data_IF_213344191501
#
_entry.id   IF_213344191501
#
_cell.length_a   1.000
_cell.length_b   1.000
_cell.length_c   1.000
_cell.angle_alpha   90.00
_cell.angle_beta   90.00
_cell.angle_gamma   90.00
#
_symmetry.space_group_name_H-M   'P 1'
#
loop_
_entity.id
_entity.type
_entity.pdbx_description
1 polymer ?
#
# COMPACT_ATOMS: atom_id res chain seq x y z
N UNK A 1 19.32 -67.90 -18.53
CA UNK A 1 18.67 -66.99 -18.02
C UNK A 1 17.33 -66.73 -17.22
N UNK A 2 17.28 -67.62 -16.24
CA UNK A 2 16.47 -67.57 -15.20
C UNK A 2 16.63 -67.02 -14.25
N UNK A 3 15.35 -66.56 -13.97
CA UNK A 3 15.76 -65.56 -12.69
C UNK A 3 16.83 -64.63 -12.60
N UNK A 4 16.50 -63.54 -13.02
CA UNK A 4 17.09 -61.73 -12.71
C UNK A 4 15.73 -61.33 -12.31
N UNK A 5 15.88 -61.18 -10.96
CA UNK A 5 15.12 -60.44 -9.54
C UNK A 5 15.43 -58.94 -10.02
N UNK A 6 14.24 -58.36 -11.12
CA UNK A 6 14.30 -57.23 -11.63
C UNK A 6 14.06 -56.44 -10.29
N UNK A 7 13.35 -56.56 -8.95
CA UNK A 7 12.79 -55.92 -8.28
C UNK A 7 13.86 -55.43 -7.28
N UNK A 8 14.65 -56.49 -6.79
CA UNK A 8 16.17 -56.08 -6.16
C UNK A 8 17.75 -55.87 -7.12
N UNK A 9 17.34 -55.43 -8.27
CA UNK A 9 18.54 -54.90 -9.06
C UNK A 9 18.86 -53.53 -8.84
N UNK A 10 20.21 -53.58 -9.01
CA UNK A 10 20.54 -51.57 -9.20
C UNK A 10 20.13 -51.38 -10.09
N UNK A 11 19.88 -51.66 -11.41
CA UNK A 11 19.45 -51.42 -12.98
C UNK A 11 17.86 -50.74 -12.43
N UNK A 12 16.68 -51.78 -11.90
CA UNK A 12 15.54 -51.11 -11.26
C UNK A 12 15.48 -49.68 -10.29
N UNK A 13 16.42 -49.64 -9.40
CA UNK A 13 16.58 -48.04 -8.76
C UNK A 13 17.15 -47.17 -9.53
N UNK A 14 17.88 -47.48 -10.91
CA UNK A 14 17.97 -46.51 -11.89
C UNK A 14 16.91 -46.24 -12.88
N UNK A 15 16.10 -46.96 -12.92
CA UNK A 15 14.85 -46.93 -13.71
C UNK A 15 13.90 -46.23 -12.71
N UNK A 16 13.67 -46.52 -11.98
CA UNK A 16 12.99 -45.68 -10.71
C UNK A 16 13.45 -44.19 -11.14
N UNK A 17 14.46 -44.00 -10.68
CA UNK A 17 15.33 -42.46 -10.81
C UNK A 17 15.01 -41.80 -11.82
N UNK A 18 15.34 -42.64 -12.91
CA UNK A 18 14.89 -41.18 -14.22
C UNK A 18 13.16 -41.36 -14.10
N UNK A 19 12.53 -42.56 -14.20
CA UNK A 19 11.26 -42.33 -14.25
C UNK A 19 10.21 -41.14 -13.46
N UNK A 20 11.14 -41.26 -12.24
CA UNK A 20 10.77 -39.89 -11.11
C UNK A 20 11.30 -38.89 -11.42
N UNK A 21 12.51 -38.90 -12.41
CA UNK A 21 12.88 -37.67 -12.41
C UNK A 21 12.05 -37.03 -13.61
N UNK A 22 11.83 -38.09 -14.98
CA UNK A 22 10.75 -37.57 -15.77
C UNK A 22 9.46 -37.65 -15.33
N UNK A 23 8.95 -37.96 -14.29
CA UNK A 23 7.65 -37.28 -13.72
C UNK A 23 7.18 -35.84 -13.48
N UNK A 24 8.71 -35.56 -12.60
CA UNK A 24 8.73 -34.13 -11.64
C UNK A 24 9.18 -33.24 -13.11
N UNK A 25 10.17 -33.64 -14.23
CA UNK A 25 10.04 -33.19 -15.45
C UNK A 25 9.36 -32.85 -16.06
N UNK A 26 8.30 -33.68 -16.44
CA UNK A 26 7.18 -33.52 -16.87
C UNK A 26 5.69 -32.76 -16.14
N UNK A 27 5.92 -32.82 -15.14
CA UNK A 27 5.28 -31.72 -13.90
C UNK A 27 5.21 -30.78 -14.12
N UNK A 28 6.91 -30.03 -13.85
CA UNK A 28 7.27 -28.64 -13.90
C UNK A 28 6.88 -27.66 -15.59
N UNK A 29 7.17 -29.05 -16.59
CA UNK A 29 6.67 -28.33 -17.81
C UNK A 29 5.52 -27.72 -17.80
N UNK A 30 4.66 -29.14 -17.71
CA UNK A 30 3.12 -28.90 -17.44
C UNK A 30 2.53 -27.63 -17.04
N UNK A 31 3.02 -26.86 -15.39
CA UNK A 31 3.08 -26.57 -14.65
C UNK A 31 3.66 -24.80 -15.35
N UNK A 32 4.53 -24.89 -15.71
CA UNK A 32 5.07 -23.51 -16.34
C UNK A 32 4.09 -23.42 -17.90
N UNK A 33 4.09 -24.56 -18.67
CA UNK A 33 2.98 -23.80 -19.81
C UNK A 33 1.60 -23.27 -19.44
N UNK A 34 0.86 -24.09 -18.18
CA UNK A 34 -0.09 -23.26 -17.67
C UNK A 34 0.27 -22.23 -17.17
N UNK A 35 1.03 -21.26 -16.92
CA UNK A 35 1.31 -20.48 -16.30
C UNK A 35 2.00 -19.46 -17.19
N UNK A 36 1.56 -19.56 -18.53
CA UNK A 36 2.33 -18.88 -19.27
C UNK A 36 0.68 -18.35 -20.09
N UNK A 37 -0.41 -18.15 -19.68
CA UNK A 37 -1.73 -18.17 -20.30
C UNK A 37 -2.58 -17.61 -19.17
N UNK A 38 -3.31 -16.43 -19.49
CA UNK A 38 -3.88 -16.15 -18.33
C UNK A 38 -5.53 -16.83 -17.53
N UNK A 39 -5.94 -17.52 -18.46
CA UNK A 39 -6.97 -18.76 -18.54
C UNK A 39 -6.13 -19.89 -17.51
N UNK A 40 -5.25 -19.95 -17.56
CA UNK A 40 -4.75 -21.37 -17.08
C UNK A 40 -3.41 -20.91 -15.58
N UNK A 41 -3.29 -20.04 -15.80
CA UNK A 41 -2.02 -19.41 -14.42
C UNK A 41 -3.08 -19.32 -13.21
N UNK A 42 -2.72 -19.59 -12.08
CA UNK A 42 -2.62 -20.67 -10.62
C UNK A 42 -2.31 -19.12 -9.73
N UNK A 43 -1.02 -19.46 -10.32
CA UNK A 43 -0.17 -18.08 -9.45
C UNK A 43 -0.07 -16.74 -9.79
N UNK A 44 -0.76 -15.72 -8.54
CA UNK A 44 -1.51 -14.32 -8.61
C UNK A 44 -0.19 -13.86 -9.16
N UNK A 45 0.86 -13.79 -9.18
CA UNK A 45 2.13 -13.52 -9.89
C UNK A 45 2.16 -13.05 -11.17
N UNK A 46 1.81 -14.47 -11.42
CA UNK A 46 1.72 -14.41 -13.26
C UNK A 46 0.72 -13.88 -13.88
N UNK A 47 -0.03 -14.03 -13.13
CA UNK A 47 -1.72 -13.64 -13.21
C UNK A 47 -1.75 -12.23 -13.43
N UNK A 48 -1.04 -11.54 -12.39
CA UNK A 48 -0.40 -9.93 -12.33
C UNK A 48 0.13 -9.23 -13.82
N UNK A 49 1.46 -10.19 -13.72
CA UNK A 49 2.11 -9.95 -14.94
C UNK A 49 1.94 -9.76 -16.31
N UNK A 50 0.80 -11.36 -16.41
CA UNK A 50 0.00 -11.07 -17.93
C UNK A 50 -0.70 -10.00 -17.96
N UNK A 51 -1.62 -10.13 -16.61
CA UNK A 51 -2.99 -9.07 -17.08
C UNK A 51 -2.22 -7.81 -16.97
N UNK A 52 -1.21 -7.39 -16.66
CA UNK A 52 -0.05 -6.00 -16.95
C UNK A 52 -0.16 -6.09 -18.45
N UNK A 53 0.28 -6.93 -18.97
CA UNK A 53 0.83 -6.60 -20.47
C UNK A 53 -0.64 -6.23 -21.29
N UNK A 54 -1.81 -6.48 -20.93
CA UNK A 54 -3.23 -6.67 -21.99
C UNK A 54 -3.64 -4.86 -20.85
N UNK A 55 -2.91 -4.59 -19.80
CA UNK A 55 -3.23 -2.59 -19.60
C UNK A 55 -4.23 -2.94 -18.33
N UNK A 56 -4.48 -4.08 -17.28
CA UNK A 56 -5.16 -4.42 -17.02
C UNK A 56 -4.68 -4.25 -15.33
N UNK A 57 -4.46 -3.29 -14.64
CA UNK A 57 -4.53 -3.17 -12.92
C UNK A 57 -5.09 -3.46 -12.02
N UNK A 58 -4.18 -5.25 -11.31
CA UNK A 58 -5.06 -5.34 -10.27
C UNK A 58 -5.30 -4.56 -9.17
N UNK A 59 -6.78 -4.52 -8.50
CA UNK A 59 -6.80 -3.68 -7.39
C UNK A 59 -6.40 -4.10 -5.91
N UNK A 60 -5.64 -3.46 -5.50
CA UNK A 60 -5.35 -4.28 -3.96
C UNK A 60 -6.74 -4.36 -3.44
N UNK A 61 -6.24 -4.76 -1.73
CA UNK A 61 -7.07 -4.98 -0.76
C UNK A 61 -7.89 -3.62 -0.40
N UNK A 62 -8.69 -3.70 -0.28
CA UNK A 62 -9.93 -2.15 0.41
C UNK A 62 -9.82 -2.00 1.94
N UNK A 63 -9.54 -1.46 2.44
CA UNK A 63 -10.21 -1.05 3.53
C UNK A 63 -11.44 -1.06 3.71
N UNK A 64 -12.27 -1.71 5.07
CA UNK A 64 -13.19 -0.98 5.52
C UNK A 64 -13.68 0.39 6.14
N UNK A 65 -14.15 1.13 5.45
CA UNK A 65 -14.80 2.67 5.58
C UNK A 65 -15.76 2.67 6.57
N UNK A 66 -15.74 3.84 7.34
CA UNK A 66 -16.97 4.72 8.29
C UNK A 66 -16.75 6.03 8.15
N UNK A 67 -17.36 6.66 8.02
CA UNK A 67 -17.83 8.27 8.65
C UNK A 67 -18.17 8.75 9.97
N UNK A 68 -17.19 9.68 10.54
CA UNK A 68 -17.26 9.85 11.92
C UNK A 68 -17.47 11.27 11.74
N UNK A 69 -17.96 12.06 12.50
CA UNK A 69 -18.19 13.38 12.82
C UNK A 69 -18.08 13.45 14.28
N UNK A 70 -17.33 14.27 14.46
CA UNK A 70 -17.16 15.26 16.27
C UNK A 70 -16.66 16.75 16.30
N UNK A 71 -16.98 16.79 17.54
CA UNK A 71 -16.69 18.11 18.05
C UNK A 71 -15.69 18.31 18.91
N UNK A 72 -15.09 19.72 18.84
CA UNK A 72 -13.99 19.86 19.94
C UNK A 72 -14.83 21.04 20.88
N UNK A 73 -14.46 20.97 22.04
CA UNK A 73 -15.33 22.69 22.33
C UNK A 73 -14.16 22.92 23.57
N UNK A 74 -14.36 24.35 24.02
CA UNK A 74 -13.84 24.78 25.04
C UNK A 74 -12.34 25.25 24.51
N UNK A 75 -12.21 25.65 23.38
CA UNK A 75 -10.51 26.16 22.87
C UNK A 75 -11.02 27.94 23.67
N UNK A 76 -9.74 28.38 23.97
CA UNK A 76 -9.87 29.36 23.87
C UNK A 76 -8.07 29.73 23.47
N UNK A 77 -7.83 30.89 22.63
CA UNK A 77 -6.39 31.58 22.27
C UNK A 77 -6.45 30.22 20.63
N UNK A 78 -6.99 29.59 20.29
CA UNK A 78 -7.42 28.60 19.53
C UNK A 78 -7.47 29.06 18.29
N UNK A 79 -7.07 29.08 16.62
CA UNK A 79 -6.90 29.29 15.93
C UNK A 79 -7.78 28.24 14.41
N UNK A 80 -6.92 27.23 14.89
CA UNK A 80 -7.03 26.36 13.88
C UNK A 80 -7.28 25.04 14.29
N UNK A 81 -7.43 23.99 14.51
CA UNK A 81 -6.96 22.04 15.01
C UNK A 81 -6.57 21.64 13.53
N UNK A 82 -5.81 20.41 14.28
CA UNK A 82 -5.43 19.53 13.25
C UNK A 82 -5.20 18.43 13.93
N UNK A 83 -6.37 17.32 13.19
CA UNK A 83 -6.64 15.90 13.22
C UNK A 83 -5.21 15.08 12.53
N UNK A 84 -4.18 15.10 13.06
CA UNK A 84 -3.38 14.68 12.60
C UNK A 84 -3.68 12.94 11.74
N UNK A 85 -2.34 13.02 10.76
CA UNK A 85 -2.69 11.40 10.24
C UNK A 85 -1.97 10.59 11.01
N UNK A 86 -2.53 8.95 10.91
CA UNK A 86 -2.47 8.23 11.93
C UNK A 86 -4.02 7.54 12.59
N UNK A 87 -3.38 7.23 13.59
CA UNK A 87 -5.05 6.25 14.45
C UNK A 87 -6.05 7.30 14.85
N UNK A 88 -6.92 7.03 14.50
CA UNK A 88 -8.58 8.21 14.95
C UNK A 88 -9.01 7.67 15.83
N UNK A 89 -9.92 6.61 15.89
CA UNK A 89 -10.89 5.51 16.51
C UNK A 89 -10.56 3.88 16.12
N UNK A 90 -10.75 3.70 17.76
CA UNK A 90 -11.08 1.81 17.58
C UNK A 90 -12.22 1.97 17.20
N UNK A 91 -12.94 0.71 16.88
CA UNK A 91 -14.08 0.28 16.24
C UNK A 91 -14.33 -0.71 16.92
N UNK A 92 -15.39 -1.57 17.52
CA UNK A 92 -15.58 -2.41 17.87
C UNK A 92 -16.65 -3.40 16.91
N UNK A 93 -16.16 -4.76 16.65
CA UNK A 93 -16.91 -5.08 15.64
C UNK A 93 -17.15 -6.26 16.54
N UNK A 94 -18.54 -7.25 16.00
CA UNK A 94 -18.77 -8.61 16.79
C UNK A 94 -18.34 -9.32 17.24
N UNK A 95 -16.58 -9.92 17.03
CA UNK A 95 -15.95 -10.45 17.42
C UNK A 95 -14.55 -10.21 18.01
N UNK A 96 -14.04 -8.78 17.06
CA UNK A 96 -12.99 -8.23 16.92
C UNK A 96 -13.22 -6.51 17.16
N UNK A 97 -11.76 -5.79 17.84
CA UNK A 97 -11.75 -4.71 17.93
C UNK A 97 -10.93 -4.32 16.46
N UNK A 98 -11.02 -3.24 16.02
CA UNK A 98 -10.55 -2.76 14.97
C UNK A 98 -9.60 -1.07 14.87
N UNK A 99 -8.84 -0.96 14.44
CA UNK A 99 -8.61 0.28 14.59
C UNK A 99 -8.60 1.31 13.51
N UNK A 100 -9.13 2.03 13.37
CA UNK A 100 -9.69 2.98 11.94
C UNK A 100 -8.32 4.27 12.02
N UNK A 101 -7.62 4.46 11.13
CA UNK A 101 -6.61 5.21 10.57
C UNK A 101 -7.23 6.72 9.06
N UNK A 102 -6.66 7.46 9.57
CA UNK A 102 -6.89 8.64 8.11
C UNK A 102 -5.41 8.56 7.41
N UNK A 103 -5.10 8.29 6.31
CA UNK A 103 -3.63 8.57 5.88
C UNK A 103 -3.19 10.00 5.78
N UNK A 104 -3.87 11.20 5.70
CA UNK A 104 -4.10 12.41 5.68
C UNK A 104 -4.31 13.38 7.00
N UNK A 105 -2.94 14.23 7.40
CA UNK A 105 -4.12 15.19 7.94
C UNK A 105 -5.03 16.41 8.37
N UNK A 106 -5.60 16.49 8.68
CA UNK A 106 -7.43 17.36 8.53
C UNK A 106 -7.65 18.71 9.46
N UNK A 107 -7.24 19.64 9.12
CA UNK A 107 -7.40 20.93 9.83
C UNK A 107 -8.74 21.69 9.71
N UNK A 108 -8.99 22.08 10.39
CA UNK A 108 -10.38 23.18 10.29
C UNK A 108 -10.69 23.96 11.42
N UNK A 109 -10.77 25.43 10.82
CA UNK A 109 -10.71 26.52 11.68
C UNK A 109 -11.48 26.31 13.07
N UNK A 110 -11.35 27.08 13.98
CA UNK A 110 -11.90 27.58 15.58
C UNK A 110 -13.21 28.66 15.38
N UNK A 111 -14.40 28.59 15.28
CA UNK A 111 -15.52 29.32 15.48
C UNK A 111 -15.85 29.65 16.78
N UNK A 112 -16.31 30.56 17.77
CA UNK A 112 -16.59 30.62 18.45
C UNK A 112 -16.08 29.62 19.71
N UNK A 113 -14.90 29.43 20.21
CA UNK A 113 -14.72 27.85 20.70
C UNK A 113 -14.79 26.47 20.17
N UNK A 114 -15.18 26.50 19.62
CA UNK A 114 -15.61 24.97 19.17
C UNK A 114 -14.75 24.66 17.35
N UNK A 115 -14.82 23.89 17.20
CA UNK A 115 -13.93 23.22 16.12
C UNK A 115 -14.75 21.64 15.18
N UNK A 116 -15.53 21.89 14.24
CA UNK A 116 -15.95 20.75 14.08
C UNK A 116 -15.79 20.36 12.88
N UNK A 117 -15.10 18.20 13.37
CA UNK A 117 -14.74 17.71 11.91
C UNK A 117 -15.87 16.79 11.55
N UNK A 118 -16.70 17.54 10.50
CA UNK A 118 -17.65 16.78 10.23
C UNK A 118 -17.59 15.71 9.07
N UNK A 119 -18.10 14.69 8.50
CA UNK A 119 -17.84 13.90 8.11
C UNK A 119 -16.84 13.08 7.16
N UNK A 120 -15.60 13.02 8.40
CA UNK A 120 -14.34 12.60 8.09
C UNK A 120 -14.80 11.33 7.90
N UNK A 121 -13.79 10.82 6.52
CA UNK A 121 -13.64 9.22 6.24
C UNK A 121 -12.49 8.53 6.84
N UNK A 122 -12.68 7.34 7.36
CA UNK A 122 -12.04 6.66 8.03
C UNK A 122 -11.41 5.94 7.63
N UNK A 123 -10.52 4.69 7.58
CA UNK A 123 -10.03 3.75 7.30
C UNK A 123 -9.76 2.52 8.09
N UNK A 124 -10.47 1.62 8.17
CA UNK A 124 -9.43 0.17 8.92
C UNK A 124 -8.03 0.26 8.57
N UNK A 125 -7.51 0.03 9.04
CA UNK A 125 -5.95 -0.76 9.50
C UNK A 125 -5.10 0.06 10.10
N UNK A 126 -3.74 -0.13 10.19
CA UNK A 126 -2.58 0.38 10.63
C UNK A 126 -2.12 1.81 9.54
N UNK A 127 -2.23 2.52 10.05
CA UNK A 127 -1.84 4.00 9.21
C UNK A 127 0.21 3.49 9.23
N UNK A 128 0.91 3.68 8.43
CA UNK A 128 2.20 3.57 7.82
C UNK A 128 2.55 4.74 6.98
N UNK A 129 3.83 5.69 7.68
CA UNK A 129 4.88 6.32 6.58
C UNK A 129 6.34 5.98 6.50
N UNK A 130 6.45 5.99 5.42
CA UNK A 130 7.57 5.17 4.84
C UNK A 130 8.40 6.08 4.16
N UNK A 131 10.05 6.87 4.58
CA UNK A 131 10.29 7.63 3.67
C UNK A 131 11.84 7.61 2.91
N UNK A 132 12.18 7.47 1.63
CA UNK A 132 12.82 7.31 0.54
C UNK A 132 13.32 8.72 0.35
N UNK A 133 15.15 8.19 0.45
CA UNK A 133 15.98 9.71 -0.32
C UNK A 133 16.37 9.49 -1.80
N UNK A 134 15.90 9.99 -2.42
CA UNK A 134 15.99 9.85 -3.99
C UNK A 134 18.37 10.08 -4.18
N UNK A 135 18.81 9.21 -4.57
CA UNK A 135 20.14 9.26 -4.69
C UNK A 135 20.46 8.90 -6.07
N UNK A 136 20.70 10.00 -7.18
CA UNK A 136 20.84 10.13 -8.46
C UNK A 136 22.46 9.35 -8.65
N UNK A 137 23.45 9.03 -7.81
CA UNK A 137 24.40 8.41 -7.75
C UNK A 137 23.74 6.55 -8.32
N UNK A 138 22.98 5.97 -7.78
CA UNK A 138 22.34 4.96 -7.67
C UNK A 138 21.76 4.71 -8.77
N UNK A 139 22.50 3.94 -9.58
CA UNK A 139 21.52 3.21 -10.87
C UNK A 139 20.59 2.24 -10.71
N UNK A 140 19.14 2.85 -11.26
CA UNK A 140 17.64 1.93 -10.66
C UNK A 140 17.58 2.12 -9.57
N UNK A 141 17.74 3.25 -8.89
CA UNK A 141 17.11 2.55 -7.38
C UNK A 141 15.07 3.01 -7.99
N UNK A 142 14.44 2.41 -6.49
CA UNK A 142 13.60 1.52 -6.48
C UNK A 142 12.96 1.80 -5.38
N UNK A 143 11.53 2.35 -5.29
CA UNK A 143 10.80 2.80 -3.78
C UNK A 143 10.03 1.75 -3.73
N UNK A 144 10.05 0.36 -2.98
CA UNK A 144 9.22 -0.52 -2.69
C UNK A 144 8.93 -0.19 -1.22
N UNK A 145 7.08 -0.35 -1.87
CA UNK A 145 6.65 -0.31 -0.09
C UNK A 145 6.62 -1.58 0.54
N UNK A 146 7.30 -1.74 1.37
CA UNK A 146 7.81 -3.15 2.27
C UNK A 146 6.61 -4.05 2.73
N UNK A 147 5.20 -3.03 2.83
CA UNK A 147 4.20 -4.13 3.77
C UNK A 147 3.18 -4.46 2.50
N UNK A 148 2.99 -5.60 2.78
CA UNK A 148 1.61 -6.95 2.09
C UNK A 148 0.25 -5.71 2.63
N UNK A 149 -0.39 -6.09 1.58
CA UNK A 149 -2.29 -6.13 2.25
C UNK A 149 -2.59 -4.39 2.21
N UNK A 150 -1.54 -3.50 1.37
CA UNK A 150 -1.96 -2.32 1.54
C UNK A 150 -3.28 -1.29 0.33
N UNK A 151 -4.39 -0.40 1.07
CA UNK A 151 -5.08 -0.33 0.14
C UNK A 151 -4.48 0.79 -0.84
N UNK A 152 -4.32 0.95 -1.75
CA UNK A 152 -3.58 1.60 -2.86
C UNK A 152 -4.55 2.83 -2.93
N UNK A 153 -5.72 2.70 -2.38
CA UNK A 153 -6.72 3.95 -2.21
C UNK A 153 -6.43 5.24 -1.50
N UNK A 154 -5.52 4.55 -0.45
CA UNK A 154 -4.98 5.58 0.68
C UNK A 154 -3.62 6.05 0.42
N UNK A 155 -3.14 5.94 -0.41
CA UNK A 155 -1.73 5.94 -0.42
C UNK A 155 -1.66 7.34 -0.76
N UNK A 156 -0.48 7.74 -0.14
CA UNK A 156 -0.33 9.50 -0.36
C UNK A 156 1.02 9.64 -0.43
N UNK A 157 1.54 10.57 -1.01
CA UNK A 157 2.69 10.74 -1.27
C UNK A 157 3.27 11.88 -1.78
N UNK A 158 4.44 12.60 -0.84
CA UNK A 158 5.16 13.62 -0.52
C UNK A 158 6.22 13.99 -0.93
N UNK A 159 6.99 14.85 -1.59
CA UNK A 159 7.72 15.13 -2.29
C UNK A 159 8.66 16.54 -1.51
N UNK A 160 9.87 16.02 -0.65
CA UNK A 160 10.40 17.52 -0.34
C UNK A 160 11.56 17.36 -1.19
N UNK A 161 12.02 18.55 -1.12
CA UNK A 161 13.41 19.20 -2.41
C UNK A 161 14.47 18.43 -0.97
N UNK A 162 14.60 18.50 0.06
CA UNK A 162 15.37 17.78 0.91
C UNK A 162 15.05 17.87 2.43
N UNK A 163 16.08 17.22 3.01
CA UNK A 163 15.64 16.98 4.73
C UNK A 163 15.30 17.78 5.31
N UNK A 164 16.13 19.12 5.34
CA UNK A 164 15.97 20.47 6.01
C UNK A 164 14.85 21.03 5.27
N UNK A 165 13.96 20.97 4.62
CA UNK A 165 13.06 21.37 3.76
C UNK A 165 11.56 21.23 4.66
N UNK A 166 11.00 22.23 5.53
CA UNK A 166 9.44 22.01 5.46
C UNK A 166 8.42 21.93 5.06
N UNK A 167 8.83 22.60 3.49
CA UNK A 167 7.72 22.56 2.08
C UNK A 167 7.96 21.04 1.45
N UNK A 168 6.46 20.61 1.43
CA UNK A 168 6.52 19.59 0.98
C UNK A 168 4.93 19.49 -0.63
N UNK A 169 5.69 18.87 -1.65
CA UNK A 169 5.04 18.62 -2.78
C UNK A 169 4.23 17.01 -2.67
N UNK A 170 2.94 17.37 -2.94
CA UNK A 170 1.93 16.02 -3.48
C UNK A 170 2.20 15.75 -4.65
N UNK A 171 2.48 14.81 -5.10
CA UNK A 171 2.43 13.80 -5.80
C UNK A 171 0.70 13.04 -6.16
N UNK A 172 0.55 12.88 -7.13
CA UNK A 172 -0.90 12.28 -7.69
C UNK A 172 -0.27 11.23 -8.38
N UNK A 173 -1.21 10.19 -8.20
CA UNK A 173 -1.58 8.91 -8.58
C UNK A 173 -1.67 8.51 -9.97
N UNK A 174 -1.21 8.24 -11.37
CA UNK A 174 -1.34 8.41 -13.03
C UNK A 174 -2.32 7.15 -13.15
N UNK A 175 -3.21 6.50 -13.74
CA UNK A 175 -3.94 5.81 -13.96
C UNK A 175 -3.61 5.91 -15.72
N UNK A 176 -3.35 6.57 -16.25
CA UNK A 176 -3.87 7.08 -17.59
C UNK A 176 -2.27 8.07 -17.94
N UNK A 177 -1.45 8.03 -18.89
CA UNK A 177 -0.61 9.01 -19.40
C UNK A 177 -0.96 9.93 -19.95
N UNK A 178 -2.14 10.14 -20.25
CA UNK A 178 -2.65 11.13 -21.15
C UNK A 178 -2.74 12.26 -20.78
N UNK A 179 -2.56 13.24 -20.85
CA UNK A 179 -2.25 14.83 -20.19
C UNK A 179 -1.33 14.87 -19.12
N UNK A 180 -0.06 13.86 -19.07
CA UNK A 180 0.75 13.70 -18.36
C UNK A 180 1.83 14.92 -18.90
N UNK A 181 2.06 15.77 -18.50
CA UNK A 181 3.57 16.74 -18.69
C UNK A 181 4.53 16.35 -18.26
N UNK A 182 5.66 16.81 -18.59
CA UNK A 182 7.15 16.82 -17.88
C UNK A 182 7.63 17.42 -17.14
N UNK A 183 6.55 18.26 -16.49
CA UNK A 183 6.59 18.91 -14.84
C UNK A 183 5.54 18.50 -14.01
N UNK A 184 4.48 17.48 -14.07
CA UNK A 184 3.42 16.66 -13.44
C UNK A 184 3.91 16.49 -12.36
N UNK A 185 3.66 16.55 -10.86
CA UNK A 185 3.63 15.77 -9.79
C UNK A 185 3.10 14.84 -10.20
N UNK A 186 3.65 13.34 -10.38
CA UNK A 186 2.90 12.28 -10.36
C UNK A 186 3.91 10.74 -10.59
N UNK A 187 3.51 9.97 -10.08
CA UNK A 187 3.85 9.13 -10.37
C UNK A 187 2.36 8.05 -10.87
N UNK A 188 3.83 6.32 -11.17
CA UNK A 188 3.20 5.54 -11.44
C UNK A 188 3.14 4.20 -10.02
N UNK A 189 1.85 3.48 -9.62
CA UNK A 189 1.97 2.77 -8.94
C UNK A 189 2.08 1.20 -9.40
N UNK A 190 2.75 0.41 -9.10
CA UNK A 190 2.78 -1.01 -9.45
C UNK A 190 3.09 -2.00 -8.53
N UNK A 191 2.36 -3.08 -8.65
CA UNK A 191 2.12 -4.37 -8.33
C UNK A 191 3.52 -4.94 -8.41
N UNK A 192 4.23 -5.67 -7.14
CA UNK A 192 5.76 -6.20 -7.52
C UNK A 192 5.45 -7.79 -6.53
N UNK A 193 6.35 -8.74 -6.70
CA UNK A 193 6.37 -9.55 -6.05
C UNK A 193 5.49 -9.75 -4.40
N UNK A 194 5.34 -10.68 -3.91
CA UNK A 194 4.64 -10.56 -2.67
C UNK A 194 3.10 -9.23 -1.74
N UNK A 195 2.63 -9.28 -3.32
CA UNK A 195 1.73 -7.93 -2.65
C UNK A 195 2.11 -6.91 -2.58
N UNK A 196 3.56 -6.29 -2.77
CA UNK A 196 3.94 -5.04 -2.60
C UNK A 196 3.98 -4.30 -3.46
N UNK A 197 4.11 -2.87 -3.32
CA UNK A 197 3.87 -2.08 -4.38
C UNK A 197 5.20 -0.77 -4.76
N UNK A 198 5.54 -0.87 -5.73
CA UNK A 198 6.57 -0.01 -5.98
C UNK A 198 5.66 1.06 -6.44
N UNK A 199 6.50 2.66 -6.10
CA UNK A 199 6.30 3.81 -7.25
C UNK A 199 7.33 3.87 -8.07
N UNK A 200 6.81 4.38 -9.44
CA UNK A 200 7.80 4.92 -10.13
C UNK A 200 7.38 6.54 -10.74
N UNK A 201 8.31 7.70 -10.49
CA UNK A 201 8.28 8.33 -10.66
C UNK A 201 9.16 8.95 -12.31
N UNK A 202 8.36 10.06 -12.60
CA UNK A 202 8.94 10.50 -13.88
C UNK A 202 9.99 10.54 -14.27
N UNK A 203 10.14 10.95 -15.51
CA UNK A 203 11.83 10.95 -16.36
C UNK A 203 11.94 12.20 -16.82
N UNK A 204 11.22 13.37 -16.63
CA UNK A 204 10.95 14.73 -17.36
C UNK A 204 10.61 14.33 -18.84
N UNK A 205 9.81 13.33 -19.26
CA UNK A 205 9.32 13.33 -20.60
C UNK A 205 7.86 12.68 -20.10
N UNK A 206 7.57 11.90 -19.18
CA UNK A 206 6.19 11.82 -18.67
C UNK A 206 5.99 11.69 -16.94
N UNK A 207 6.04 13.26 -16.88
CA UNK A 207 5.59 13.33 -15.20
C UNK A 207 7.52 14.06 -14.71
N UNK A 208 7.49 14.72 -13.90
CA UNK A 208 8.80 15.35 -13.12
C UNK A 208 9.48 14.33 -12.51
N UNK A 209 11.05 14.36 -13.10
CA UNK A 209 11.90 13.49 -12.41
C UNK A 209 11.95 13.85 -10.93
N UNK A 210 12.72 13.22 -10.17
CA UNK A 210 12.66 13.39 -8.64
C UNK A 210 14.32 14.04 -8.75
N UNK A 211 14.59 14.95 -8.05
CA UNK A 211 15.98 15.74 -8.32
C UNK A 211 16.84 14.78 -6.78
N UNK A 212 18.27 15.09 -7.26
CA UNK A 212 19.00 14.38 -5.68
C UNK A 212 18.83 15.14 -4.46
N UNK A 213 18.73 14.21 -3.70
CA UNK A 213 18.44 14.08 -2.17
C UNK A 213 16.80 14.80 -1.79
N UNK A 214 15.83 14.57 -3.04
CA UNK A 214 14.70 14.71 -2.50
C UNK A 214 14.23 13.63 -1.63
N UNK A 215 13.35 13.83 -0.68
CA UNK A 215 12.77 13.41 0.31
C UNK A 215 11.48 12.65 0.16
N UNK A 216 11.03 11.31 -0.43
CA UNK A 216 9.48 10.55 -0.82
C UNK A 216 9.32 10.49 1.01
N UNK A 217 8.14 10.63 1.33
CA UNK A 217 7.62 10.51 2.30
C UNK A 217 6.13 10.13 1.52
N UNK A 218 5.53 8.51 2.07
CA UNK A 218 4.69 7.85 1.39
C UNK A 218 3.77 7.67 2.25
N UNK A 219 2.70 7.80 2.64
CA UNK A 219 1.47 7.38 3.72
C UNK A 219 0.53 6.59 2.94
N UNK A 220 0.64 5.03 4.02
CA UNK A 220 -0.91 4.50 3.79
C UNK A 220 -1.65 3.87 4.65
N UNK A 221 -2.54 3.07 4.64
CA UNK A 221 -3.56 1.97 5.30
C UNK A 221 -2.54 0.73 4.98
N UNK A 222 -2.46 -0.43 5.76
CA UNK A 222 -2.44 -1.76 5.69
C UNK A 222 -3.40 -2.10 6.74
N UNK A 223 -4.43 -2.81 5.62
CA UNK A 223 -5.67 -3.46 6.26
C UNK A 223 -6.01 -4.63 6.22
N UNK A 224 -6.77 -5.56 7.13
CA UNK A 224 -7.51 -6.72 6.93
C UNK A 224 -8.43 -6.87 5.66
N UNK A 225 -8.87 -5.56 5.70
CA UNK A 225 -9.62 -5.71 3.89
C UNK A 225 -11.45 -5.90 4.54
N UNK A 226 -11.95 -6.76 4.45
CA UNK A 226 -13.49 -6.98 4.42
C UNK A 226 -13.88 -7.24 6.37
N UNK A 227 -12.62 -7.48 6.81
CA UNK A 227 -12.68 -8.27 8.36
C UNK A 227 -13.62 -6.86 9.15
N UNK A 228 -13.04 -5.53 9.06
CA UNK A 228 -13.49 -4.48 9.53
C UNK A 228 -14.90 -3.88 9.37
N UNK A 229 -15.57 -4.94 8.25
CA UNK A 229 -16.74 -4.28 7.84
C UNK A 229 -17.75 -4.54 9.41
N UNK A 230 -18.39 -3.77 9.68
CA UNK A 230 -19.74 -4.52 10.74
C UNK A 230 -19.31 -3.24 12.04
N UNK A 231 -18.19 -2.74 12.09
CA UNK A 231 -17.88 -1.80 13.61
C UNK A 231 -18.82 -0.87 13.20
N UNK A 232 -19.22 -0.94 14.66
CA UNK A 232 -20.96 0.35 14.92
C UNK A 232 -20.42 1.38 16.03
N UNK A 233 -19.03 0.80 16.92
CA UNK A 233 -19.28 1.74 18.13
C UNK A 233 -17.63 2.14 18.11
N UNK A 234 -16.99 3.27 17.99
CA UNK A 234 -15.95 3.87 17.64
C UNK A 234 -15.47 4.88 19.14
N UNK A 235 -14.71 4.56 19.81
CA UNK A 235 -13.92 5.29 20.70
C UNK A 235 -12.84 6.57 19.82
N UNK A 236 -13.12 7.47 20.29
CA UNK A 236 -11.69 8.06 19.69
C UNK A 236 -10.57 7.89 20.46
N UNK A 237 -9.52 8.06 19.57
CA UNK A 237 -8.43 8.13 20.17
C UNK A 237 -6.86 8.23 19.67
N UNK A 238 -7.30 9.65 18.45
CA UNK A 238 -6.83 10.36 17.85
C UNK A 238 -6.13 11.17 18.37
N UNK A 239 -4.92 11.89 17.72
CA UNK A 239 -3.96 13.25 17.80
C UNK A 239 -4.57 14.15 16.99
N UNK A 240 -5.55 15.20 18.32
CA UNK A 240 -5.51 16.85 17.93
C UNK A 240 -4.44 17.73 18.38
N UNK A 241 -3.42 18.70 17.65
CA UNK A 241 -3.11 19.99 17.70
C UNK A 241 -3.84 20.86 17.24
N UNK A 242 -2.96 22.17 17.87
CA UNK A 242 -3.23 23.47 17.52
C UNK A 242 -2.36 23.84 16.70
N UNK A 243 -2.50 25.10 16.15
CA UNK A 243 -1.59 26.21 14.88
C UNK A 243 -0.56 25.74 15.24
N UNK A 244 -0.01 25.85 16.85
CA UNK A 244 1.51 25.85 17.30
C UNK A 244 1.86 24.07 17.52
N UNK A 245 1.31 23.35 16.86
CA UNK A 245 1.83 22.00 17.81
C UNK A 245 1.49 21.17 18.52
N UNK A 246 1.02 22.17 19.23
CA UNK A 246 0.55 21.49 20.79
C UNK A 246 -0.57 20.60 20.95
N UNK A 247 -0.61 19.43 21.70
CA UNK A 247 -1.78 18.58 21.55
C UNK A 247 -2.55 18.45 22.45
N UNK A 248 -3.73 18.63 21.91
CA UNK A 248 -5.10 18.77 23.05
C UNK A 248 -6.01 17.86 23.25
N UNK A 249 -5.75 17.15 24.83
CA UNK A 249 -6.37 16.44 25.27
C UNK A 249 -7.84 16.41 25.00
N UNK A 250 -8.34 15.61 24.65
CA UNK A 250 -9.92 15.35 24.11
C UNK A 250 -10.22 14.74 25.59
N UNK A 251 -11.04 15.64 26.20
CA UNK A 251 -11.64 14.33 27.53
C UNK A 251 -12.86 13.71 26.95
#
# INVERSE_FOLDING_TARGET
>A
FTDYDFEGSNLSIIIDALAYNTYITAYNTNMAANECFLDSATLRENVVSLARNIGYVPRSRRSARARVSFNVSGLTATSTLTLNAGIVCNGVGENSNFIFSIPESITVPVTNGFAEFNNIEIYEGTYIAQSFTENSSLFNQRYILDNSFIDTSTIKVQVRPSESSTTSVTYKQIDNIIGITSTSNSYLLQEIEDERYELIFGDNVIGKKLSNSNVITVSYVVTEGKDGNGASEFSFVGNITNQDGAAIDAD
#
